data_IF_087295983350
#
_entry.id   IF_087295983350
#
_cell.length_a   1.000
_cell.length_b   1.000
_cell.length_c   1.000
_cell.angle_alpha   90.00
_cell.angle_beta   90.00
_cell.angle_gamma   90.00
#
_symmetry.space_group_name_H-M   'P 1'
#
loop_
_entity.id
_entity.type
_entity.pdbx_description
1 polymer ?
#
# COMPACT_ATOMS: atom_id res chain seq x y z
N UNK A 1 0.49 34.93 19.95
CA UNK A 1 1.95 33.91 21.53
C UNK A 1 2.27 32.65 20.60
N UNK A 2 3.61 33.06 20.75
CA UNK A 2 4.36 31.77 19.69
C UNK A 2 4.24 30.66 20.29
N UNK A 3 3.38 29.71 19.55
CA UNK A 3 2.96 28.33 19.90
C UNK A 3 4.24 27.38 20.37
N UNK A 4 3.61 26.73 21.27
CA UNK A 4 5.54 26.02 22.25
C UNK A 4 5.48 25.42 21.25
N UNK A 5 7.38 25.37 20.48
CA UNK A 5 7.45 23.98 20.15
C UNK A 5 7.92 22.57 20.57
N UNK A 6 7.14 21.92 20.34
CA UNK A 6 7.33 20.98 21.48
C UNK A 6 9.84 20.00 20.95
N UNK A 7 10.11 19.97 22.44
CA UNK A 7 11.48 19.89 22.09
C UNK A 7 11.46 18.40 22.26
N UNK A 8 10.75 17.90 23.05
CA UNK A 8 10.32 16.23 23.00
C UNK A 8 8.74 15.39 22.66
N UNK A 9 8.71 14.90 21.49
CA UNK A 9 7.39 14.67 20.89
C UNK A 9 7.11 13.21 20.50
N UNK A 10 6.28 12.20 21.06
CA UNK A 10 6.17 11.05 21.30
C UNK A 10 4.84 10.94 20.44
N UNK A 11 4.77 9.59 19.79
CA UNK A 11 4.16 9.57 18.45
C UNK A 11 3.62 8.05 19.03
N UNK A 12 2.17 7.58 18.88
CA UNK A 12 1.96 6.60 19.30
C UNK A 12 1.09 5.83 17.58
N UNK A 13 1.49 4.41 17.33
CA UNK A 13 0.15 4.29 16.48
C UNK A 13 -0.02 3.24 16.87
N UNK A 14 -1.78 2.31 16.57
CA UNK A 14 -2.29 1.27 17.26
C UNK A 14 -3.38 0.84 15.92
N UNK A 15 -3.09 -0.49 16.14
CA UNK A 15 -4.93 -0.58 15.20
C UNK A 15 -5.78 -0.34 14.90
N UNK A 16 -6.68 -0.80 14.37
CA UNK A 16 -8.48 -0.55 14.64
C UNK A 16 -8.70 -1.12 16.18
N UNK A 17 -8.13 -2.09 16.93
CA UNK A 17 -8.37 -2.38 17.85
C UNK A 17 -7.62 -2.37 19.31
N UNK A 18 -6.99 -1.37 19.09
CA UNK A 18 -6.05 -0.83 19.75
C UNK A 18 -4.94 -1.50 20.13
N UNK A 19 -4.52 -2.20 19.24
CA UNK A 19 -3.36 -3.04 19.78
C UNK A 19 -2.10 -2.30 19.05
N UNK A 20 -0.71 -2.08 19.52
CA UNK A 20 0.24 -1.93 19.33
C UNK A 20 0.57 -1.89 18.30
N UNK A 21 1.57 -1.23 17.01
CA UNK A 21 1.70 -1.19 15.65
C UNK A 21 3.21 -0.82 15.97
N UNK A 22 4.31 -2.11 15.86
CA UNK A 22 5.88 -1.96 15.91
C UNK A 22 5.86 -1.81 14.24
N UNK A 23 7.05 -1.12 14.17
CA UNK A 23 7.90 -1.50 12.65
C UNK A 23 7.01 -0.63 11.82
N UNK A 24 6.51 0.66 12.40
CA UNK A 24 5.68 1.08 11.70
C UNK A 24 6.59 2.58 11.48
N UNK A 25 7.11 3.36 10.14
CA UNK A 25 7.97 4.41 9.32
C UNK A 25 6.93 5.23 10.18
N UNK A 26 7.54 6.58 10.91
CA UNK A 26 6.90 7.55 11.18
C UNK A 26 8.15 8.77 10.50
N UNK A 27 7.13 10.04 9.57
CA UNK A 27 7.83 10.89 9.24
C UNK A 27 7.38 12.25 9.59
N UNK A 28 8.24 12.71 10.32
CA UNK A 28 7.98 14.42 10.69
C UNK A 28 8.50 15.04 9.28
N UNK A 29 8.39 15.99 9.00
CA UNK A 29 8.51 16.71 7.93
C UNK A 29 9.76 17.94 8.73
N UNK A 30 11.09 17.69 8.47
CA UNK A 30 12.10 18.63 8.85
C UNK A 30 12.95 17.84 9.71
N UNK A 31 12.59 16.33 9.95
CA UNK A 31 13.49 15.48 10.88
C UNK A 31 13.56 14.02 10.00
N UNK A 32 14.50 12.85 10.33
CA UNK A 32 14.54 11.72 10.24
C UNK A 32 13.38 10.80 10.54
N UNK A 33 12.88 9.58 9.16
CA UNK A 33 12.31 8.95 9.64
C UNK A 33 12.77 7.94 10.55
N UNK A 34 11.52 7.53 11.54
CA UNK A 34 11.83 6.88 13.01
C UNK A 34 11.09 5.66 12.60
N UNK A 35 11.41 4.59 13.29
CA UNK A 35 10.44 3.60 13.53
C UNK A 35 9.69 3.19 15.16
N UNK A 36 8.30 2.79 14.91
CA UNK A 36 7.45 2.35 16.10
C UNK A 36 8.55 1.45 16.65
N UNK A 37 8.50 1.08 17.69
CA UNK A 37 9.23 0.31 18.72
C UNK A 37 8.06 -1.30 18.95
N UNK A 38 7.96 -2.08 20.04
CA UNK A 38 7.44 -3.04 20.18
C UNK A 38 5.93 -2.14 20.67
N UNK A 39 5.65 -1.38 21.51
CA UNK A 39 4.47 -0.52 22.82
C UNK A 39 4.08 0.43 21.02
N UNK A 40 4.69 0.16 19.80
CA UNK A 40 3.50 1.31 19.01
C UNK A 40 4.15 2.65 18.99
N UNK A 41 5.45 2.69 19.89
CA UNK A 41 5.99 4.21 20.23
C UNK A 41 6.79 4.77 19.54
N UNK A 42 6.95 5.61 19.19
CA UNK A 42 8.46 6.65 18.75
C UNK A 42 8.26 7.67 19.31
N UNK A 43 9.54 8.02 19.86
CA UNK A 43 10.25 9.57 20.80
C UNK A 43 11.22 10.20 19.75
N UNK A 44 10.96 11.24 19.26
CA UNK A 44 11.55 12.57 18.80
C UNK A 44 12.18 13.32 19.61
N UNK A 45 13.43 13.12 20.06
CA UNK A 45 14.38 13.98 21.04
C UNK A 45 14.79 15.39 20.18
N UNK A 46 14.60 16.36 20.71
CA UNK A 46 15.62 18.12 20.29
C UNK A 46 14.94 18.31 18.96
N UNK A 47 13.73 17.84 18.72
CA UNK A 47 12.67 18.11 17.51
C UNK A 47 11.78 19.82 17.79
N UNK A 48 11.86 20.38 16.77
CA UNK A 48 10.94 21.56 16.63
C UNK A 48 9.40 21.55 15.92
N UNK A 49 8.40 20.47 16.68
CA UNK A 49 7.34 20.45 16.21
C UNK A 49 6.40 21.65 16.66
N UNK A 50 5.58 21.70 15.62
CA UNK A 50 4.94 23.09 15.67
C UNK A 50 3.30 22.41 15.08
N UNK A 51 1.98 23.78 14.89
CA UNK A 51 0.85 23.50 14.45
C UNK A 51 0.78 22.56 13.48
N UNK A 52 1.57 23.39 11.79
CA UNK A 52 1.82 23.19 10.64
C UNK A 52 3.08 21.89 10.21
N UNK A 53 3.82 21.66 11.14
CA UNK A 53 4.59 19.90 11.24
C UNK A 53 3.41 19.17 10.73
N UNK A 54 3.97 18.75 9.42
CA UNK A 54 2.97 17.35 8.54
C UNK A 54 3.87 16.10 9.24
N UNK A 55 3.16 15.39 9.15
CA UNK A 55 2.86 14.01 9.65
C UNK A 55 2.90 12.86 8.62
N UNK A 56 3.65 12.14 8.33
CA UNK A 56 3.30 10.64 7.29
C UNK A 56 4.23 9.46 8.39
N UNK A 57 2.97 8.62 7.92
CA UNK A 57 3.23 7.48 8.51
C UNK A 57 2.62 6.28 8.08
N UNK A 58 3.54 5.42 7.50
CA UNK A 58 3.79 4.09 6.62
C UNK A 58 3.52 3.00 7.08
N UNK A 59 3.08 1.52 6.73
CA UNK A 59 3.64 0.84 6.85
C UNK A 59 2.84 -0.37 5.94
N UNK A 60 3.85 -1.25 5.67
CA UNK A 60 3.15 -2.24 4.29
C UNK A 60 2.07 -2.72 5.11
N UNK A 61 0.66 -3.21 3.96
CA UNK A 61 -0.26 -3.59 4.30
C UNK A 61 -1.44 -2.73 5.34
N UNK A 62 -0.63 -1.55 5.65
CA UNK A 62 -1.84 -0.20 5.95
C UNK A 62 -2.27 0.88 5.34
N UNK A 63 -3.30 1.36 5.51
CA UNK A 63 -3.91 2.88 4.55
C UNK A 63 -2.36 3.71 5.32
N UNK A 64 -1.67 4.10 4.15
CA UNK A 64 -0.99 5.57 4.60
C UNK A 64 -2.10 6.86 5.88
N UNK A 65 -1.89 7.48 7.02
CA UNK A 65 -2.28 8.08 7.51
C UNK A 65 -0.95 9.48 6.85
N UNK A 66 -1.47 10.92 6.59
CA UNK A 66 -1.22 11.76 6.51
C UNK A 66 -1.73 13.11 6.93
N UNK A 67 -1.31 13.51 7.92
CA UNK A 67 -2.15 14.75 9.05
C UNK A 67 -0.77 15.62 8.92
N UNK A 68 -1.63 17.32 9.49
CA UNK A 68 -0.68 17.99 10.31
C UNK A 68 -1.19 17.73 11.68
N UNK A 69 0.08 18.41 12.79
CA UNK A 69 -0.22 18.05 14.42
C UNK A 69 -1.35 18.99 14.65
N UNK A 70 -1.33 20.21 14.20
CA UNK A 70 -3.04 21.21 14.59
C UNK A 70 -2.06 21.70 15.78
N UNK A 71 -3.08 22.06 16.79
CA UNK A 71 -3.14 23.49 17.75
C UNK A 71 -3.53 22.35 19.19
N UNK A 72 -2.17 22.01 19.26
CA UNK A 72 -2.06 20.93 21.19
C UNK A 72 -1.20 21.67 21.52
N UNK A 73 -1.54 21.69 22.77
CA UNK A 73 -0.69 21.86 23.67
C UNK A 73 0.05 20.65 24.04
N UNK A 74 -0.22 19.31 24.12
CA UNK A 74 0.52 18.32 24.35
C UNK A 74 1.37 17.63 23.32
N UNK A 75 2.04 17.37 23.57
CA UNK A 75 3.75 16.71 23.14
C UNK A 75 3.16 15.47 22.81
N UNK A 76 2.50 14.79 22.61
CA UNK A 76 1.70 13.28 22.25
C UNK A 76 0.56 13.22 21.23
N UNK A 77 1.22 12.39 20.70
CA UNK A 77 0.22 12.42 19.34
C UNK A 77 -0.33 10.80 19.16
N UNK A 78 -1.27 10.58 19.13
CA UNK A 78 -1.29 8.95 18.98
C UNK A 78 -2.56 8.90 17.49
N UNK A 79 -2.37 7.99 16.34
CA UNK A 79 -3.39 7.86 15.29
C UNK A 79 -3.32 6.01 15.65
N UNK A 80 -4.49 5.43 14.89
CA UNK A 80 -4.92 4.36 14.71
C UNK A 80 -4.57 4.20 13.14
N UNK A 81 -4.23 3.06 12.69
CA UNK A 81 -4.00 2.77 11.14
C UNK A 81 -4.97 1.79 10.92
N UNK A 82 -5.85 2.07 9.83
CA UNK A 82 -6.23 0.49 9.02
C UNK A 82 -5.88 -0.10 8.59
N UNK A 83 -5.63 -1.49 8.47
CA UNK A 83 -5.36 -2.65 7.21
C UNK A 83 -6.46 -1.71 6.33
N UNK A 84 -4.75 -1.64 4.98
CA UNK A 84 -4.98 -1.13 3.79
C UNK A 84 -6.35 -2.90 3.37
N UNK A 85 -7.30 -2.09 2.56
CA UNK A 85 -8.12 -3.17 2.01
C UNK A 85 -7.65 -3.68 0.73
N UNK A 86 -7.68 -5.13 1.57
CA UNK A 86 -7.16 -5.76 0.32
C UNK A 86 -8.13 -6.04 -0.77
N UNK A 87 -7.67 -5.07 -1.90
CA UNK A 87 -7.90 -4.72 -3.00
C UNK A 87 -7.55 -5.93 -3.80
N UNK A 88 -8.01 -7.19 -3.43
CA UNK A 88 -7.98 -7.82 -5.18
C UNK A 88 -8.22 -7.42 -6.26
N UNK A 89 -7.21 -6.90 -6.89
CA UNK A 89 -8.13 -6.44 -8.45
C UNK A 89 -8.44 -7.62 -9.39
N UNK A 90 -10.01 -7.53 -8.77
CA UNK A 90 -10.66 -8.36 -9.87
C UNK A 90 -10.56 -7.35 -11.07
N UNK A 91 -9.82 -7.68 -11.85
CA UNK A 91 -9.46 -7.56 -13.57
C UNK A 91 -10.69 -7.77 -13.68
N UNK A 92 -11.98 -6.93 -14.46
CA UNK A 92 -13.08 -7.21 -15.27
C UNK A 92 -11.90 -7.44 -16.67
N UNK A 93 -11.42 -8.02 -17.50
CA UNK A 93 -11.14 -8.07 -18.95
C UNK A 93 -12.59 -7.40 -19.40
N UNK A 94 -12.51 -6.39 -19.62
CA UNK A 94 -13.53 -5.78 -20.50
C UNK A 94 -12.96 -5.72 -21.82
N UNK A 95 -13.52 -6.57 -22.14
CA UNK A 95 -13.80 -7.26 -23.88
C UNK A 95 -15.00 -7.05 -24.13
N UNK A 96 -15.16 -5.47 -25.06
CA UNK A 96 -16.33 -5.42 -25.78
C UNK A 96 -16.32 -6.58 -26.55
N UNK A 97 -15.69 -7.86 -26.75
CA UNK A 97 -15.72 -8.58 -27.74
C UNK A 97 -15.14 -10.56 -27.18
N UNK A 98 -15.81 -10.41 -25.71
CA UNK A 98 -15.45 -11.77 -25.24
C UNK A 98 -15.58 -13.21 -25.34
N UNK A 99 -16.24 -12.92 -26.26
CA UNK A 99 -16.09 -14.64 -27.20
C UNK A 99 -15.20 -14.65 -27.91
N UNK A 100 -14.63 -13.80 -28.16
CA UNK A 100 -13.38 -14.25 -29.52
C UNK A 100 -12.38 -14.30 -28.84
N UNK A 101 -12.08 -14.11 -27.11
CA UNK A 101 -10.99 -14.06 -26.27
C UNK A 101 -10.42 -15.44 -25.44
N UNK A 102 -11.39 -16.63 -25.44
CA UNK A 102 -11.87 -17.55 -24.97
C UNK A 102 -10.76 -19.00 -25.50
N UNK A 103 -9.76 -19.26 -24.47
CA UNK A 103 -8.59 -19.75 -24.97
C UNK A 103 -7.07 -18.85 -25.20
N UNK A 104 -7.63 -17.54 -25.49
CA UNK A 104 -6.00 -16.93 -24.86
C UNK A 104 -5.56 -16.99 -24.00
N UNK A 105 -3.79 -16.88 -24.23
CA UNK A 105 -2.58 -16.80 -23.00
C UNK A 105 -2.76 -15.38 -21.62
N UNK A 106 -2.67 -15.31 -21.17
CA UNK A 106 -2.39 -14.14 -20.28
C UNK A 106 -1.46 -14.87 -19.61
N UNK A 107 -0.13 -13.96 -19.55
CA UNK A 107 0.97 -13.67 -18.67
C UNK A 107 1.40 -12.40 -17.97
N UNK A 108 1.50 -13.51 -16.47
CA UNK A 108 1.73 -11.97 -15.19
C UNK A 108 3.63 -12.10 -15.48
N UNK A 109 4.02 -11.33 -15.21
CA UNK A 109 5.63 -10.93 -15.03
C UNK A 109 5.26 -9.82 -14.00
N UNK A 110 5.57 -10.76 -12.09
CA UNK A 110 5.45 -9.63 -11.12
C UNK A 110 6.67 -9.67 -10.39
N UNK A 111 7.80 -9.10 -11.21
CA UNK A 111 9.16 -9.43 -11.19
C UNK A 111 9.62 -10.18 -10.33
N UNK A 112 8.81 -11.59 -10.31
CA UNK A 112 9.32 -12.58 -10.24
C UNK A 112 10.15 -13.61 -11.32
N UNK A 113 11.10 -14.66 -11.25
CA UNK A 113 12.30 -15.36 -12.11
C UNK A 113 11.11 -16.16 -12.69
N UNK A 114 9.82 -16.46 -12.80
CA UNK A 114 8.80 -17.29 -13.40
C UNK A 114 7.76 -16.93 -13.36
N UNK A 115 7.29 -16.33 -14.52
CA UNK A 115 6.31 -15.37 -15.11
C UNK A 115 4.70 -16.75 -15.20
N UNK A 116 3.72 -16.18 -14.11
CA UNK A 116 2.32 -16.90 -14.35
C UNK A 116 1.75 -16.77 -15.84
N UNK A 117 1.36 -18.11 -15.87
CA UNK A 117 0.56 -17.78 -17.20
C UNK A 117 -1.21 -18.71 -16.56
N UNK A 118 -1.64 -17.88 -17.89
CA UNK A 118 -3.09 -18.75 -17.34
C UNK A 118 -3.76 -18.73 -18.74
N UNK A 119 -5.00 -19.00 -18.59
CA UNK A 119 -6.09 -19.07 -19.65
C UNK A 119 -6.96 -18.47 -19.35
N UNK A 120 -7.60 -17.55 -20.78
CA UNK A 120 -9.52 -16.86 -20.54
C UNK A 120 -9.98 -18.10 -20.95
N UNK A 121 -11.01 -18.44 -19.79
CA UNK A 121 -12.06 -19.36 -20.34
C UNK A 121 -13.42 -18.50 -20.41
N UNK A 122 -14.49 -19.15 -20.44
CA UNK A 122 -15.80 -18.80 -21.24
C UNK A 122 -16.55 -17.97 -20.02
N UNK A 123 -16.29 -17.06 -20.20
CA UNK A 123 -16.93 -15.45 -19.67
C UNK A 123 -15.30 -14.51 -19.00
N UNK A 124 -14.35 -14.31 -19.99
CA UNK A 124 -12.84 -13.79 -19.62
C UNK A 124 -12.49 -13.55 -18.34
N UNK A 125 -12.61 -14.79 -17.56
CA UNK A 125 -12.41 -15.14 -16.47
C UNK A 125 -10.59 -15.91 -16.70
N UNK A 126 -9.72 -15.82 -16.14
CA UNK A 126 -8.03 -16.13 -16.38
C UNK A 126 -8.03 -16.69 -15.22
N UNK A 127 -8.01 -18.41 -15.91
CA UNK A 127 -7.72 -20.03 -14.66
C UNK A 127 -5.83 -20.24 -15.23
N UNK A 128 -5.46 -19.48 -13.91
CA UNK A 128 -3.47 -19.73 -13.91
C UNK A 128 -3.77 -20.93 -13.71
N UNK A 129 -2.34 -21.41 -14.33
CA UNK A 129 -1.52 -22.85 -14.27
C UNK A 129 -0.99 -23.39 -13.13
N UNK A 130 -1.64 -24.66 -12.43
CA UNK A 130 -1.56 -24.69 -10.87
C UNK A 130 -2.42 -24.38 -9.82
N UNK A 131 -3.35 -23.45 -10.46
CA UNK A 131 -3.79 -22.93 -9.33
C UNK A 131 -3.61 -21.51 -8.79
N UNK A 132 -2.23 -20.53 -9.18
CA UNK A 132 -1.08 -20.25 -9.29
C UNK A 132 -2.75 -18.60 -9.37
N UNK A 133 -2.26 -17.90 -7.89
CA UNK A 133 -3.06 -16.25 -7.53
C UNK A 133 -1.72 -15.33 -8.00
N UNK A 134 -2.10 -14.82 -8.92
CA UNK A 134 -0.90 -13.08 -9.18
C UNK A 134 -0.81 -12.52 -8.18
N UNK A 135 0.36 -11.97 -7.70
CA UNK A 135 0.38 -10.98 -7.33
C UNK A 135 0.53 -9.58 -7.81
N UNK A 136 0.09 -8.88 -8.01
CA UNK A 136 -0.43 -7.77 -8.96
C UNK A 136 0.57 -6.53 -8.05
N UNK A 137 2.04 -5.95 -7.85
CA UNK A 137 2.69 -5.35 -7.77
C UNK A 137 2.53 -3.77 -8.75
N UNK A 138 3.48 -2.60 -8.73
CA UNK A 138 3.18 -1.72 -9.49
C UNK A 138 4.31 -1.82 -10.64
N UNK A 139 5.11 -2.64 -10.24
CA UNK A 139 6.21 -3.16 -11.51
C UNK A 139 5.46 -3.90 -12.53
N UNK A 140 4.18 -4.61 -12.19
CA UNK A 140 4.02 -6.03 -12.81
C UNK A 140 2.98 -5.66 -13.85
N UNK A 141 3.65 -6.48 -15.08
CA UNK A 141 3.77 -6.16 -16.33
C UNK A 141 3.10 -7.52 -16.67
N UNK A 142 1.53 -7.31 -17.42
CA UNK A 142 0.14 -8.36 -17.68
C UNK A 142 0.31 -8.26 -19.20
N UNK A 143 0.55 -9.39 -19.98
CA UNK A 143 0.48 -9.44 -21.47
C UNK A 143 -0.88 -10.29 -21.82
N UNK A 144 -1.54 -10.08 -22.67
CA UNK A 144 -2.71 -11.11 -22.96
C UNK A 144 -2.12 -11.21 -24.96
N UNK A 145 -2.21 -12.86 -25.29
CA UNK A 145 -1.77 -12.98 -26.43
C UNK A 145 -2.53 -14.09 -26.81
N UNK A 146 -2.98 -13.78 -28.24
CA UNK A 146 -3.81 -14.83 -29.04
C UNK A 146 -3.66 -15.19 -30.15
N UNK A 147 -3.20 -16.64 -31.03
CA UNK A 147 -3.14 -16.36 -32.22
C UNK A 147 -4.26 -15.83 -33.14
N UNK A 148 -3.64 -14.96 -33.91
CA UNK A 148 -4.41 -14.11 -34.91
C UNK A 148 -5.00 -12.86 -34.28
N UNK A 149 -4.33 -12.25 -33.43
CA UNK A 149 -4.61 -11.01 -32.24
C UNK A 149 -3.65 -10.74 -32.27
N UNK A 150 -3.90 -8.99 -31.83
CA UNK A 150 -2.39 -8.11 -31.53
C UNK A 150 -2.35 -8.38 -30.09
N UNK A 151 -1.21 -8.42 -29.47
CA UNK A 151 -0.77 -8.67 -28.20
C UNK A 151 -0.72 -7.29 -27.95
N UNK A 152 -1.93 -7.79 -26.22
CA UNK A 152 -1.93 -6.44 -25.57
C UNK A 152 -1.06 -6.48 -24.59
N UNK A 153 -0.48 -5.30 -23.84
CA UNK A 153 0.52 -5.15 -22.82
C UNK A 153 0.29 -4.15 -21.93
N UNK A 154 -0.35 -4.35 -20.46
CA UNK A 154 -0.61 -3.64 -19.64
C UNK A 154 0.59 -3.26 -18.34
N UNK A 155 1.06 -2.25 -18.36
CA UNK A 155 1.86 -2.43 -17.53
C UNK A 155 1.16 -1.49 -15.93
#
# INVERSE_FOLDING_TARGET
MQKTACTDFTFTVTDKDGQPLKDVAVKVYGEDTKMTDENGTVTFEDVSITADTKIVVTKDGYTTIAQVVGETEECELAVSMEEAPKVCPTFEVDVAKSSYLEGATVIVKDGSETPLKGIVGGKGIVEFENNAVPTLEPETIVEISQEGYEKQTRM
#
